data_IF_207008058754
#
_entry.id   IF_207008058754
#
_cell.length_a   1.000
_cell.length_b   1.000
_cell.length_c   1.000
_cell.angle_alpha   90.00
_cell.angle_beta   90.00
_cell.angle_gamma   90.00
#
_symmetry.space_group_name_H-M   'P 1'
#
loop_
_entity.id
_entity.type
_entity.pdbx_description
1 polymer ?
#
# COMPACT_ATOMS: atom_id res chain seq x y z
N UNK A 1 5.50 -9.05 -25.85
CA UNK A 1 4.68 -8.86 -24.72
C UNK A 1 4.46 -7.19 -24.72
N UNK A 2 2.46 -6.93 -25.05
CA UNK A 2 2.62 -5.65 -25.05
C UNK A 2 2.70 -5.48 -23.80
N UNK A 3 3.32 -4.22 -23.41
CA UNK A 3 3.30 -3.56 -21.91
C UNK A 3 2.14 -3.15 -22.30
N UNK A 4 0.79 -3.27 -21.73
CA UNK A 4 -0.46 -2.73 -21.37
C UNK A 4 0.23 -1.00 -21.40
N UNK A 5 -0.62 -0.23 -22.34
CA UNK A 5 -0.33 1.13 -22.26
C UNK A 5 -0.82 1.83 -21.23
N UNK A 6 0.50 2.37 -20.36
CA UNK A 6 -0.34 3.07 -18.98
C UNK A 6 -0.88 4.00 -19.39
N UNK A 7 -2.07 3.97 -19.58
CA UNK A 7 -3.10 4.83 -20.02
C UNK A 7 -3.71 6.04 -19.51
N UNK A 8 -4.15 7.34 -19.42
CA UNK A 8 -4.92 8.03 -18.69
C UNK A 8 -6.15 7.37 -18.21
N UNK A 9 -6.84 6.80 -19.24
CA UNK A 9 -7.94 6.84 -18.98
C UNK A 9 -8.45 5.30 -18.24
N UNK A 10 -6.92 4.32 -18.36
CA UNK A 10 -7.30 3.43 -17.12
C UNK A 10 -7.17 3.48 -15.55
N UNK A 11 -6.49 4.92 -15.72
CA UNK A 11 -5.97 5.73 -14.14
C UNK A 11 -8.16 6.04 -13.82
N UNK A 12 -8.03 6.41 -14.41
CA UNK A 12 -9.56 7.24 -14.65
C UNK A 12 -10.48 6.47 -14.19
N UNK A 13 -10.46 5.22 -15.11
CA UNK A 13 -11.42 3.99 -14.57
C UNK A 13 -11.08 3.01 -13.06
N UNK A 14 -9.58 3.34 -12.45
CA UNK A 14 -9.10 3.26 -11.33
C UNK A 14 -10.11 3.65 -10.10
N UNK A 15 -10.35 5.15 -10.46
CA UNK A 15 -11.29 5.91 -9.94
C UNK A 15 -12.50 5.19 -9.04
N UNK A 16 -12.59 4.98 -7.71
CA UNK A 16 -13.86 4.74 -7.56
C UNK A 16 -14.68 6.18 -7.57
N UNK A 17 -16.02 6.09 -8.13
CA UNK A 17 -17.37 7.48 -8.07
C UNK A 17 -17.19 8.53 -9.26
N UNK A 18 -17.02 9.44 -8.88
CA UNK A 18 -16.93 10.46 -10.12
C UNK A 18 -15.39 10.51 -10.12
N UNK A 19 -15.25 10.79 -11.48
CA UNK A 19 -14.07 11.00 -12.51
C UNK A 19 -12.97 12.59 -12.19
N UNK A 20 -12.46 12.29 -10.85
CA UNK A 20 -11.75 13.81 -10.50
C UNK A 20 -10.47 13.85 -10.93
N UNK A 21 -10.05 15.09 -11.20
CA UNK A 21 -9.19 15.71 -12.10
C UNK A 21 -7.97 16.27 -11.30
N UNK A 22 -6.78 15.91 -10.97
CA UNK A 22 -5.88 17.24 -10.75
C UNK A 22 -4.57 17.93 -11.49
N UNK A 23 -4.82 19.23 -11.21
CA UNK A 23 -3.92 19.78 -12.17
C UNK A 23 -2.08 19.37 -11.75
N UNK A 24 -1.43 19.40 -12.38
CA UNK A 24 0.22 18.71 -11.92
C UNK A 24 0.61 19.60 -10.58
N UNK A 25 0.34 21.42 -10.38
CA UNK A 25 0.72 21.58 -9.05
C UNK A 25 0.14 21.17 -8.11
N UNK A 26 -1.24 20.73 -7.62
CA UNK A 26 -1.86 20.19 -7.04
C UNK A 26 -1.84 18.70 -6.48
N UNK A 27 -1.33 17.86 -7.47
CA UNK A 27 -0.80 16.51 -7.61
C UNK A 27 0.81 16.79 -6.79
N UNK A 28 1.72 17.49 -6.80
CA UNK A 28 2.80 17.89 -6.63
C UNK A 28 2.59 18.40 -4.56
N UNK A 29 1.71 19.56 -4.59
CA UNK A 29 1.51 19.71 -3.52
C UNK A 29 0.92 18.75 -2.24
N UNK A 30 -0.29 18.03 -3.20
CA UNK A 30 -0.66 16.39 -2.29
C UNK A 30 0.13 15.44 -1.60
N UNK A 31 1.06 15.39 -2.29
CA UNK A 31 1.66 14.18 -2.56
C UNK A 31 3.39 14.83 -1.02
N UNK A 32 3.56 16.48 -1.29
CA UNK A 32 4.45 16.75 -0.23
C UNK A 32 3.70 17.14 0.99
N UNK A 33 2.39 17.21 1.12
CA UNK A 33 1.94 17.88 2.51
C UNK A 33 1.53 15.66 3.23
N UNK A 34 1.96 14.60 2.40
CA UNK A 34 1.79 13.24 2.71
C UNK A 34 3.64 13.13 3.37
N UNK A 35 4.13 14.11 2.90
CA UNK A 35 5.86 14.26 3.88
C UNK A 35 6.99 13.78 2.59
N UNK A 36 6.50 13.60 1.07
CA UNK A 36 7.43 13.30 0.16
C UNK A 36 7.51 14.09 -0.72
N UNK A 37 9.49 14.06 -0.90
CA UNK A 37 9.64 15.42 -1.86
C UNK A 37 9.80 15.45 -3.20
N UNK A 38 8.76 16.02 -3.63
CA UNK A 38 8.69 15.56 -5.31
C UNK A 38 8.63 16.87 -5.77
N UNK A 39 9.16 16.62 -7.14
CA UNK A 39 9.88 17.80 -7.84
C UNK A 39 9.73 17.56 -9.55
N UNK A 40 9.17 18.69 -10.09
CA UNK A 40 8.54 18.50 -11.92
C UNK A 40 9.58 18.11 -12.68
N UNK A 41 10.65 17.65 -12.22
CA UNK A 41 12.32 16.95 -12.57
C UNK A 41 11.95 15.45 -12.44
N UNK A 42 11.52 15.24 -10.91
CA UNK A 42 11.32 13.63 -10.69
C UNK A 42 9.79 13.46 -11.64
N UNK A 43 8.60 14.18 -11.22
CA UNK A 43 7.41 13.56 -12.08
C UNK A 43 7.74 13.59 -13.34
N UNK A 44 8.46 14.00 -14.34
CA UNK A 44 8.84 13.94 -15.68
C UNK A 44 9.70 12.88 -16.11
N UNK A 45 10.66 12.52 -14.85
CA UNK A 45 11.45 11.29 -14.95
C UNK A 45 10.73 9.50 -15.01
N UNK A 46 9.12 9.66 -13.70
CA UNK A 46 8.91 8.66 -13.31
C UNK A 46 7.53 8.34 -15.04
N UNK A 47 6.53 9.86 -15.56
CA UNK A 47 6.53 9.79 -17.10
C UNK A 47 7.32 9.30 -17.78
N UNK A 48 8.51 9.28 -18.43
CA UNK A 48 9.25 8.92 -19.28
C UNK A 48 9.60 7.04 -18.96
N UNK A 49 9.96 7.03 -17.68
CA UNK A 49 10.12 5.50 -17.30
C UNK A 49 8.58 4.76 -17.10
N UNK A 50 7.35 5.34 -17.98
CA UNK A 50 6.44 4.92 -17.78
C UNK A 50 5.46 4.10 -16.58
N UNK A 51 6.09 5.15 -15.47
CA UNK A 51 5.55 4.65 -14.17
C UNK A 51 4.67 5.81 -14.06
N UNK A 52 4.48 6.42 -14.69
CA UNK A 52 3.19 7.03 -14.65
C UNK A 52 2.15 7.41 -15.64
N UNK A 53 0.99 7.86 -15.96
CA UNK A 53 0.09 8.09 -17.11
C UNK A 53 0.75 9.67 -17.48
N UNK A 54 0.88 9.50 -18.73
CA UNK A 54 0.91 11.14 -19.18
C UNK A 54 -0.85 11.89 -18.55
N UNK A 55 0.09 13.17 -18.58
CA UNK A 55 -1.58 13.93 -18.20
C UNK A 55 -2.15 14.81 -19.64
N UNK A 56 -3.79 14.37 -19.33
CA UNK A 56 -4.11 15.21 -20.36
C UNK A 56 -4.61 16.52 -20.26
N UNK A 57 -5.13 17.32 -21.40
CA UNK A 57 -5.20 18.91 -21.55
C UNK A 57 -6.57 19.01 -20.90
N UNK A 58 -6.80 19.88 -19.92
CA UNK A 58 -8.42 20.30 -19.68
C UNK A 58 -8.21 21.57 -19.98
N UNK A 59 -9.09 21.76 -20.22
CA UNK A 59 -9.34 23.42 -21.02
C UNK A 59 -8.52 24.18 -21.61
N UNK A 60 -8.52 25.32 -20.84
CA UNK A 60 -7.36 26.03 -21.49
C UNK A 60 -5.51 26.11 -22.01
N UNK A 61 -4.73 25.23 -21.05
CA UNK A 61 -3.65 24.83 -20.92
C UNK A 61 -3.07 24.12 -19.49
N UNK A 62 -3.78 23.92 -18.81
CA UNK A 62 -3.24 22.78 -17.94
C UNK A 62 -3.26 21.74 -17.99
N UNK A 63 -2.14 20.54 -17.57
CA UNK A 63 -2.22 19.32 -17.87
C UNK A 63 -2.70 18.94 -16.91
N UNK A 64 -3.45 17.78 -16.35
CA UNK A 64 -4.55 16.89 -15.37
C UNK A 64 -4.17 15.52 -15.21
N UNK A 65 -3.67 14.82 -14.58
CA UNK A 65 -3.71 13.73 -14.09
C UNK A 65 -5.12 13.07 -13.31
N UNK A 66 -5.66 11.88 -13.10
CA UNK A 66 -6.61 11.37 -12.52
C UNK A 66 -5.82 11.18 -11.00
N UNK A 67 -7.25 11.75 -9.82
CA UNK A 67 -6.61 12.04 -8.56
C UNK A 67 -5.81 10.77 -8.00
N UNK A 68 -6.35 9.53 -9.02
CA UNK A 68 -5.70 7.88 -8.27
C UNK A 68 -3.89 8.43 -8.03
N UNK A 69 -3.55 9.27 -8.98
CA UNK A 69 -1.98 9.32 -9.38
C UNK A 69 -1.23 9.65 -8.39
N UNK A 70 -1.93 10.22 -7.40
CA UNK A 70 -1.30 10.81 -5.96
C UNK A 70 -0.82 9.75 -5.53
N UNK A 71 -2.03 8.45 -4.71
CA UNK A 71 -1.57 7.25 -4.38
C UNK A 71 -0.83 6.59 -5.11
N UNK A 72 -0.43 6.32 -6.10
CA UNK A 72 0.15 6.28 -7.24
C UNK A 72 1.78 6.96 -7.15
N UNK A 73 2.02 8.00 -6.96
CA UNK A 73 3.04 8.58 -6.88
C UNK A 73 3.53 8.33 -5.41
N UNK A 74 3.08 8.73 -4.52
CA UNK A 74 3.21 8.45 -3.34
C UNK A 74 3.70 6.75 -2.82
N UNK A 75 2.96 5.84 -3.45
CA UNK A 75 3.39 4.46 -3.46
C UNK A 75 4.97 4.56 -4.29
N UNK A 76 5.16 5.20 -5.56
CA UNK A 76 6.25 4.87 -6.06
C UNK A 76 7.77 5.73 -5.17
N UNK A 77 7.38 6.73 -4.74
CA UNK A 77 8.36 7.31 -3.62
C UNK A 77 8.50 6.47 -2.74
N UNK A 78 7.74 5.73 -2.07
CA UNK A 78 8.03 5.17 -0.91
C UNK A 78 8.86 3.55 -1.03
N UNK A 79 8.43 3.35 -2.56
CA UNK A 79 9.09 2.10 -2.71
C UNK A 79 10.56 2.28 -3.08
N UNK A 80 10.86 3.50 -3.59
CA UNK A 80 11.95 3.94 -4.52
C UNK A 80 12.95 4.63 -2.45
N UNK A 81 12.32 4.91 -1.70
CA UNK A 81 12.66 4.78 -0.42
C UNK A 81 13.19 3.84 0.45
N UNK A 82 12.59 2.65 -0.22
CA UNK A 82 12.74 0.97 0.32
C UNK A 82 13.67 0.27 -0.87
N UNK A 83 14.51 1.76 -1.54
CA UNK A 83 15.83 0.98 -2.48
C UNK A 83 15.21 -0.05 -3.67
N UNK A 84 13.74 0.17 -3.95
CA UNK A 84 13.02 -0.57 -5.24
C UNK A 84 13.38 -0.12 -6.59
N UNK A 85 14.40 -1.11 -7.07
CA UNK A 85 14.95 -0.56 -8.81
C UNK A 85 13.42 -0.33 -9.52
N UNK A 86 13.46 0.47 -10.53
CA UNK A 86 12.62 1.37 -11.69
C UNK A 86 11.84 -0.14 -12.29
N UNK A 87 12.88 -1.22 -12.60
CA UNK A 87 12.80 -2.33 -13.15
C UNK A 87 11.67 -3.05 -12.58
N UNK A 88 11.77 -3.20 -11.12
CA UNK A 88 10.62 -3.48 -10.48
C UNK A 88 9.73 -3.17 -10.20
N UNK A 89 9.35 -1.86 -10.28
CA UNK A 89 8.19 -1.05 -9.91
C UNK A 89 7.51 -0.97 -11.01
N UNK A 90 8.07 -1.15 -12.82
CA UNK A 90 7.06 -1.10 -13.56
C UNK A 90 6.61 -3.01 -13.72
N UNK A 91 7.24 -3.83 -13.00
CA UNK A 91 6.84 -5.33 -13.11
C UNK A 91 5.55 -5.37 -11.78
N UNK A 92 5.77 -4.21 -10.97
CA UNK A 92 4.32 -4.86 -9.75
C UNK A 92 3.64 -3.23 -9.98
N UNK A 93 3.58 -2.44 -11.35
CA UNK A 93 2.64 -1.79 -11.49
C UNK A 93 1.08 -2.40 -11.62
N UNK A 94 1.23 -3.70 -12.55
CA UNK A 94 -0.29 -4.33 -12.75
C UNK A 94 -0.78 -4.84 -11.41
N UNK A 95 0.28 -5.41 -10.35
CA UNK A 95 -0.12 -5.82 -8.86
C UNK A 95 -0.97 -4.58 -8.47
N UNK A 96 -0.42 -3.36 -8.47
CA UNK A 96 -0.65 -2.65 -7.81
C UNK A 96 -2.51 -2.30 -8.01
N UNK A 97 -2.10 -2.05 -9.30
CA UNK A 97 -3.51 -1.46 -9.95
C UNK A 97 -4.44 -2.79 -9.94
N UNK A 98 -4.65 -4.03 -9.64
CA UNK A 98 -5.18 -4.96 -9.16
C UNK A 98 -5.54 -4.71 -7.82
N UNK A 99 -4.37 -4.33 -6.98
CA UNK A 99 -4.90 -4.28 -5.32
C UNK A 99 -5.66 -3.04 -5.32
N UNK A 100 -5.39 -1.97 -5.57
CA UNK A 100 -6.14 -0.77 -6.26
C UNK A 100 -7.91 -0.96 -6.61
N UNK A 101 -7.96 -1.97 -7.56
CA UNK A 101 -9.44 -2.51 -7.79
C UNK A 101 -10.04 -3.40 -6.87
N UNK A 102 -9.28 -4.22 -5.79
CA UNK A 102 -9.91 -5.30 -4.98
C UNK A 102 -10.18 -4.50 -3.83
N UNK A 103 -9.27 -3.14 -3.07
CA UNK A 103 -9.77 -2.36 -2.17
C UNK A 103 -10.89 -1.89 -2.20
N UNK A 104 -11.37 -1.39 -3.52
CA UNK A 104 -12.44 -0.49 -4.39
C UNK A 104 -13.48 -1.00 -4.24
N UNK A 105 -13.75 -2.93 -4.85
CA UNK A 105 -14.33 -4.05 -4.88
C UNK A 105 -14.43 -4.49 -3.62
N UNK A 106 -13.95 -3.64 -2.40
CA UNK A 106 -13.76 -4.50 -1.40
C UNK A 106 -13.83 -6.04 -1.07
N UNK A 107 -13.39 -6.52 -1.43
CA UNK A 107 -12.59 -8.06 -2.48
C UNK A 107 -11.24 -8.60 -2.65
N UNK A 108 -10.49 -8.81 -1.97
CA UNK A 108 -8.93 -9.28 -2.04
C UNK A 108 -9.24 -11.09 -2.59
N UNK A 109 -8.92 -11.32 -3.88
CA UNK A 109 -9.02 -12.88 -4.22
C UNK A 109 -7.68 -12.77 -3.98
N UNK A 110 -7.01 -14.19 -3.41
CA UNK A 110 -5.38 -14.46 -3.84
C UNK A 110 -5.07 -15.27 -4.52
N UNK A 111 -5.91 -15.91 -5.48
CA UNK A 111 -5.40 -16.72 -6.50
C UNK A 111 -5.37 -15.64 -7.86
N UNK A 112 -6.10 -14.86 -7.78
CA UNK A 112 -5.98 -13.74 -8.59
C UNK A 112 -4.64 -12.84 -8.56
N UNK A 113 -4.61 -12.35 -7.33
CA UNK A 113 -3.21 -11.95 -6.75
C UNK A 113 -1.80 -12.80 -7.12
N UNK A 114 -2.12 -14.12 -6.69
CA UNK A 114 -1.07 -14.95 -7.45
C UNK A 114 -0.77 -14.86 -8.99
N UNK A 115 -1.81 -14.79 -9.35
CA UNK A 115 -2.00 -14.71 -10.81
C UNK A 115 -1.18 -14.01 -11.82
N UNK A 116 -1.86 -12.41 -10.86
CA UNK A 116 -1.44 -11.51 -11.63
C UNK A 116 0.06 -11.38 -11.38
N UNK A 117 0.54 -11.75 -9.86
CA UNK A 117 1.96 -11.12 -9.77
C UNK A 117 3.07 -12.46 -10.45
N UNK A 118 2.65 -13.27 -10.83
CA UNK A 118 3.25 -14.65 -11.70
C UNK A 118 3.75 -13.61 -13.06
N UNK A 119 2.66 -13.04 -13.64
CA UNK A 119 2.64 -13.13 -15.02
C UNK A 119 3.19 -11.53 -15.15
N UNK A 120 3.51 -10.71 -14.47
CA UNK A 120 4.18 -9.18 -14.46
C UNK A 120 5.48 -9.06 -13.53
N UNK A 121 5.59 -10.21 -12.54
CA UNK A 121 6.88 -9.98 -11.54
C UNK A 121 7.83 -11.06 -11.98
N UNK A 122 8.99 -10.64 -12.22
CA UNK A 122 10.33 -11.71 -13.06
C UNK A 122 11.29 -11.29 -12.01
N UNK A 123 11.66 -10.14 -12.07
CA UNK A 123 12.82 -9.79 -11.08
C UNK A 123 12.99 -9.95 -9.22
N UNK A 124 13.71 -10.97 -8.74
CA UNK A 124 13.61 -10.93 -7.40
C UNK A 124 13.05 -9.87 -6.63
N UNK A 125 13.61 -8.81 -6.77
CA UNK A 125 13.36 -7.60 -6.17
C UNK A 125 11.94 -6.96 -6.00
N UNK A 126 10.99 -7.14 -7.27
CA UNK A 126 9.42 -7.48 -7.34
C UNK A 126 9.13 -8.84 -6.58
N UNK A 127 9.41 -9.83 -6.45
CA UNK A 127 8.43 -10.62 -5.97
C UNK A 127 9.09 -10.69 -4.46
N UNK A 128 9.97 -9.55 -3.97
CA UNK A 128 10.13 -9.97 -2.70
C UNK A 128 9.57 -8.21 -2.18
N UNK A 129 9.07 -7.49 -3.19
CA UNK A 129 8.18 -6.17 -2.46
C UNK A 129 6.21 -6.76 -3.13
N UNK A 130 6.38 -7.85 -3.30
CA UNK A 130 4.93 -7.97 -3.65
C UNK A 130 4.13 -8.35 -1.94
N UNK A 131 5.04 -8.44 -0.79
CA UNK A 131 4.02 -8.63 0.37
C UNK A 131 4.22 -6.68 0.86
N UNK A 132 5.37 -6.01 0.96
CA UNK A 132 5.21 -4.83 0.97
C UNK A 132 3.96 -4.55 0.40
N UNK A 133 3.88 -4.27 -1.13
CA UNK A 133 2.99 -3.51 -1.81
C UNK A 133 1.37 -4.15 -1.32
N UNK A 134 1.05 -5.03 -1.13
CA UNK A 134 -0.11 -5.34 -0.40
C UNK A 134 -0.34 -4.72 0.97
N UNK A 135 0.67 -4.71 1.56
CA UNK A 135 0.45 -4.01 2.67
C UNK A 135 0.05 -2.37 2.64
N UNK A 136 1.16 -1.86 1.22
CA UNK A 136 0.65 -0.47 1.67
C UNK A 136 -0.51 0.30 0.73
N UNK A 137 -1.13 -1.06 -0.25
CA UNK A 137 -2.43 -0.29 -0.84
C UNK A 137 -3.50 -0.73 0.00
N UNK A 138 -3.57 -1.87 0.54
CA UNK A 138 -4.84 -2.41 1.55
C UNK A 138 -4.81 -1.91 3.09
N UNK A 139 -3.68 -1.25 3.41
CA UNK A 139 -3.94 -0.46 4.58
C UNK A 139 -3.98 0.86 4.24
N UNK A 140 -4.24 1.77 2.94
CA UNK A 140 -4.07 2.91 2.71
C UNK A 140 -5.52 3.07 2.97
N UNK A 141 -6.51 2.46 3.26
CA UNK A 141 -7.87 3.02 3.56
C UNK A 141 -8.46 3.27 4.91
N UNK A 142 -9.43 3.68 5.33
CA UNK A 142 -10.04 4.41 6.36
C UNK A 142 -10.41 2.84 7.73
N UNK A 143 -9.93 2.71 8.47
CA UNK A 143 -10.00 1.65 9.48
C UNK A 143 -11.15 0.47 9.24
N UNK A 144 -12.61 1.57 9.16
CA UNK A 144 -14.09 1.11 8.63
C UNK A 144 -14.28 -0.23 7.50
N UNK A 145 -13.32 1.11 6.12
CA UNK A 145 -13.60 0.25 4.95
C UNK A 145 -12.64 -1.01 4.66
N UNK A 146 -11.14 -0.59 5.44
CA UNK A 146 -10.59 -1.88 5.76
C UNK A 146 -11.15 -3.25 6.41
N UNK A 147 -11.64 -3.30 7.30
CA UNK A 147 -12.41 -3.95 7.93
C UNK A 147 -13.52 -4.98 6.99
N UNK A 148 -14.30 -4.22 6.19
CA UNK A 148 -15.35 -4.49 5.53
C UNK A 148 -14.72 -5.25 3.97
N UNK A 149 -13.25 -5.36 4.15
CA UNK A 149 -12.17 -6.06 2.61
C UNK A 149 -12.09 -7.30 3.29
N UNK A 150 -13.33 -8.34 1.86
CA UNK A 150 -12.97 -9.64 2.07
C UNK A 150 -12.03 -10.31 1.81
N UNK A 151 -11.15 -11.37 1.96
CA UNK A 151 -9.94 -11.44 1.11
C UNK A 151 -10.49 -12.88 1.01
N UNK A 152 -10.40 -13.71 0.00
CA UNK A 152 -10.82 -14.97 -1.05
C UNK A 152 -9.55 -15.64 -0.75
N UNK A 153 -9.53 -16.61 -0.01
CA UNK A 153 -8.44 -18.06 0.05
C UNK A 153 -8.64 -18.62 -1.22
N UNK A 154 -7.34 -19.01 -1.77
CA UNK A 154 -7.62 -20.05 -3.15
C UNK A 154 -8.12 -21.42 -2.73
N UNK A 155 -8.80 -21.21 -1.77
CA UNK A 155 -9.44 -22.96 -1.49
C UNK A 155 -10.90 -22.52 -1.66
N UNK A 156 -11.34 -21.05 -1.74
CA UNK A 156 -12.75 -20.59 -1.55
C UNK A 156 -13.24 -19.59 -0.56
N UNK A 157 -12.43 -20.12 0.27
CA UNK A 157 -13.12 -19.61 1.87
C UNK A 157 -12.72 -18.18 2.10
N UNK A 158 -13.67 -17.33 2.99
CA UNK A 158 -13.77 -15.98 3.07
C UNK A 158 -13.52 -15.57 4.51
N UNK A 159 -12.49 -14.51 4.32
CA UNK A 159 -12.67 -14.07 5.47
C UNK A 159 -11.97 -12.51 5.54
N UNK A 160 -12.78 -12.00 6.78
CA UNK A 160 -12.95 -10.35 6.19
C UNK A 160 -11.52 -10.13 7.16
N UNK A 161 -10.40 -8.68 6.13
CA UNK A 161 -9.75 -8.39 6.43
C UNK A 161 -9.73 -7.81 8.02
N UNK A 162 -10.72 -7.63 8.95
CA UNK A 162 -10.36 -7.19 10.28
C UNK A 162 -10.20 -8.09 11.16
N UNK A 163 -10.38 -9.37 10.47
CA UNK A 163 -10.44 -10.22 11.85
C UNK A 163 -8.79 -10.66 12.10
N UNK A 164 -8.21 -10.74 13.33
CA UNK A 164 -7.32 -10.64 13.82
C UNK A 164 -6.22 -12.30 13.25
N UNK A 165 -7.41 -13.23 12.74
CA UNK A 165 -6.78 -14.64 12.39
C UNK A 165 -5.83 -14.21 10.64
N UNK A 166 -6.72 -13.23 10.35
CA UNK A 166 -6.54 -12.88 8.59
C UNK A 166 -4.78 -12.43 8.49
N UNK A 167 -4.31 -13.45 8.00
CA UNK A 167 -2.82 -13.57 7.91
C UNK A 167 -2.66 -14.11 5.88
N UNK A 168 -1.82 -13.41 5.21
CA UNK A 168 -1.44 -13.52 4.15
C UNK A 168 0.05 -13.89 4.22
N UNK A 169 0.42 -15.50 3.84
CA UNK A 169 1.51 -16.22 3.27
C UNK A 169 2.32 -15.99 2.22
N UNK A 170 3.29 -14.88 2.04
CA UNK A 170 4.06 -14.81 0.58
C UNK A 170 5.20 -15.77 0.69
N UNK A 171 5.63 -16.62 -0.37
CA UNK A 171 6.70 -17.63 -0.43
C UNK A 171 7.02 -17.11 -2.22
N UNK A 172 8.57 -16.77 -2.11
CA UNK A 172 9.42 -16.80 -3.82
C UNK A 172 10.47 -17.66 -3.20
N UNK A 173 10.12 -18.86 -4.62
CA UNK A 173 10.63 -19.46 -5.17
C UNK A 173 11.78 -19.35 -6.14
N UNK A 174 13.10 -19.74 -6.42
CA UNK A 174 13.96 -19.19 -7.27
C UNK A 174 13.86 -20.52 -7.83
N UNK A 175 14.09 -20.23 -9.19
CA UNK A 175 14.62 -21.77 -9.83
C UNK A 175 16.33 -21.04 -10.28
N UNK A 176 17.43 -22.03 -9.70
CA UNK A 176 18.45 -21.86 -9.86
C UNK A 176 18.96 -22.84 -11.21
N UNK A 177 19.75 -22.63 -11.91
CA UNK A 177 20.16 -23.37 -13.03
C UNK A 177 21.38 -24.06 -12.50
N UNK A 178 21.05 -25.45 -12.10
CA UNK A 178 22.50 -26.29 -11.95
C UNK A 178 22.78 -27.02 -12.81
N UNK A 179 24.83 -26.92 -13.09
CA UNK A 179 24.63 -27.38 -14.58
C UNK A 179 24.96 -28.83 -14.36
N UNK A 180 24.02 -29.48 -13.72
CA UNK A 180 24.00 -31.04 -13.82
C UNK A 180 22.48 -31.54 -13.34
N UNK A 181 21.97 -30.49 -12.79
CA UNK A 181 20.28 -31.27 -13.13
C UNK A 181 19.60 -30.31 -13.21
N UNK A 182 19.47 -29.32 -13.99
CA UNK A 182 18.78 -28.40 -14.71
C UNK A 182 17.97 -27.26 -13.95
N UNK A 183 16.82 -26.89 -14.08
CA UNK A 183 16.41 -25.72 -13.52
C UNK A 183 15.34 -26.50 -12.26
N UNK A 184 16.12 -26.75 -10.99
CA UNK A 184 15.17 -26.45 -9.63
C UNK A 184 14.84 -25.67 -8.79
N UNK A 185 13.43 -25.70 -8.48
CA UNK A 185 13.40 -24.50 -8.15
C UNK A 185 13.72 -24.91 -6.35
N UNK A 186 14.32 -23.43 -5.91
CA UNK A 186 14.71 -23.61 -4.41
C UNK A 186 13.57 -22.40 -3.58
N UNK A 187 13.16 -22.37 -2.47
CA UNK A 187 12.68 -21.50 -1.66
C UNK A 187 13.87 -20.47 -1.26
N UNK A 188 13.29 -19.19 -1.66
CA UNK A 188 14.56 -18.22 -1.21
C UNK A 188 14.35 -17.41 -0.05
N UNK A 189 12.96 -17.12 -0.07
CA UNK A 189 12.05 -16.25 1.21
C UNK A 189 10.43 -16.68 1.57
N UNK A 190 10.55 -16.46 2.45
CA UNK A 190 8.84 -16.27 2.95
C UNK A 190 8.57 -15.44 3.92
N UNK A 191 7.21 -14.59 3.76
CA UNK A 191 7.08 -13.24 4.70
C UNK A 191 5.50 -13.54 4.67
N UNK A 192 5.19 -13.90 5.99
CA UNK A 192 4.30 -13.40 6.56
C UNK A 192 3.21 -12.27 6.84
N UNK A 193 2.47 -11.54 6.39
CA UNK A 193 1.92 -10.58 6.71
C UNK A 193 0.79 -10.42 7.59
N UNK A 194 0.34 -9.82 8.50
CA UNK A 194 -1.30 -9.00 9.13
C UNK A 194 -2.15 -8.40 8.54
N UNK A 195 -2.83 -8.55 7.90
CA UNK A 195 -3.51 -7.34 7.21
C UNK A 195 -4.83 -6.95 8.16
N UNK A 196 -4.96 -7.45 9.61
CA UNK A 196 -5.64 -6.76 10.72
C UNK A 196 -4.92 -5.42 10.61
N UNK A 197 -5.98 -4.82 11.59
CA UNK A 197 -5.18 -3.52 11.82
C UNK A 197 -5.09 -3.18 13.40
N UNK A 198 -4.43 -2.93 14.29
CA UNK A 198 -4.55 -2.78 15.79
C UNK A 198 -5.14 -1.25 16.05
N UNK A 199 -5.99 -1.28 17.40
CA UNK A 199 -7.03 -0.10 17.21
C UNK A 199 -5.92 1.05 17.49
N UNK A 200 -4.82 1.00 17.82
CA UNK A 200 -3.78 1.91 18.45
C UNK A 200 -2.43 1.41 17.67
N UNK A 201 -2.18 1.89 16.36
CA UNK A 201 -0.47 1.73 16.51
C UNK A 201 0.01 2.66 17.40
N UNK A 202 1.15 2.22 17.93
CA UNK A 202 2.77 3.03 18.65
C UNK A 202 2.66 3.85 17.74
N UNK A 203 2.81 5.55 18.83
CA UNK A 203 3.75 6.60 17.73
C UNK A 203 4.69 6.82 17.92
N UNK A 204 5.55 6.38 18.91
CA UNK A 204 7.09 6.39 19.27
C UNK A 204 7.29 5.39 17.56
N UNK A 205 8.62 6.64 17.03
CA UNK A 205 9.31 6.14 16.20
C UNK A 205 10.40 5.22 16.17
N UNK A 206 10.59 4.97 17.32
CA UNK A 206 11.90 4.30 18.08
C UNK A 206 11.22 2.66 19.06
N UNK A 207 9.98 2.57 18.28
CA UNK A 207 9.92 1.34 19.14
C UNK A 207 9.80 0.32 18.23
N UNK A 208 10.56 -0.79 17.82
CA UNK A 208 10.35 -2.12 17.27
C UNK A 208 10.03 -2.99 18.38
N UNK A 209 8.28 -3.33 17.70
CA UNK A 209 7.92 -4.40 18.56
C UNK A 209 7.84 -5.98 17.79
N UNK A 210 8.56 -6.69 18.49
CA UNK A 210 8.96 -7.69 17.45
C UNK A 210 7.96 -9.10 18.30
N UNK A 211 7.60 -10.29 17.79
CA UNK A 211 7.10 -11.23 18.38
C UNK A 211 5.49 -11.13 18.98
N UNK A 212 4.86 -10.38 18.92
CA UNK A 212 3.69 -9.98 19.15
C UNK A 212 2.56 -10.91 18.18
N UNK A 213 1.98 -11.41 18.64
CA UNK A 213 0.26 -11.94 17.80
C UNK A 213 -0.35 -10.70 17.36
N UNK A 214 -1.01 -11.00 15.99
CA UNK A 214 -1.73 -9.71 15.78
C UNK A 214 -2.70 -9.19 16.86
N UNK A 215 -3.28 -8.01 17.60
CA UNK A 215 -4.02 -7.63 18.02
C UNK A 215 -3.80 -7.85 19.90
N UNK A 216 -2.69 -8.10 20.12
CA UNK A 216 -2.42 -8.24 21.23
C UNK A 216 -1.62 -6.78 21.55
N UNK A 217 -2.37 -6.28 22.86
CA UNK A 217 -2.09 -4.29 23.02
C UNK A 217 -0.68 -4.18 23.30
N UNK A 218 -0.39 -3.67 22.10
CA UNK A 218 0.78 -2.93 22.26
C UNK A 218 1.39 -2.41 23.84
N UNK A 219 2.94 -2.92 24.42
CA UNK A 219 3.22 -1.57 25.27
C UNK A 219 2.51 -0.08 25.53
N UNK A 220 2.21 0.25 26.88
CA UNK A 220 1.80 1.64 26.69
C UNK A 220 3.09 3.15 26.40
N UNK A 221 2.87 3.82 24.93
CA UNK A 221 3.66 4.71 25.09
C UNK A 221 4.39 5.54 26.00
N UNK A 222 5.22 5.75 26.50
CA UNK A 222 6.32 6.09 27.46
C UNK A 222 5.88 7.34 28.71
N UNK A 223 4.87 7.89 27.40
CA UNK A 223 3.88 9.12 27.88
C UNK A 223 2.35 9.18 28.40
N UNK A 224 1.73 7.57 27.99
CA UNK A 224 0.73 7.46 28.58
C UNK A 224 0.27 6.95 30.15
N UNK A 225 1.39 7.20 30.84
CA UNK A 225 1.45 6.70 32.16
C UNK A 225 1.04 8.08 33.43
N UNK A 226 0.18 8.58 32.97
CA UNK A 226 -0.15 9.88 33.83
C UNK A 226 -1.53 10.20 33.81
N UNK A 227 -2.44 9.21 34.09
CA UNK A 227 -3.54 9.93 35.19
C UNK A 227 -3.19 10.84 35.86
N UNK A 228 -3.40 12.45 35.41
CA UNK A 228 -3.43 13.49 36.44
C UNK A 228 -5.05 13.37 36.53
N UNK A 229 -5.61 13.37 38.10
CA UNK A 229 -6.78 13.23 38.53
C UNK A 229 -7.42 14.78 38.24
N UNK A 230 -8.64 14.90 37.74
CA UNK A 230 -8.59 16.21 37.66
C UNK A 230 -9.70 16.63 38.78
N UNK A 231 -8.80 16.77 39.82
CA UNK A 231 -9.44 16.92 41.15
C UNK A 231 -10.48 18.75 41.17
N UNK A 232 -11.36 18.29 40.46
CA UNK A 232 -12.84 19.22 40.63
C UNK A 232 -13.71 19.27 41.74
N UNK A 233 -13.37 19.91 42.78
CA UNK A 233 -14.32 20.06 43.98
C UNK A 233 -14.16 21.69 44.65
N UNK A 234 -15.29 22.02 44.26
CA UNK A 234 -15.73 23.38 44.17
C UNK A 234 -16.66 23.13 44.96
N UNK A 235 -16.60 23.07 46.58
CA UNK A 235 -17.83 23.39 46.94
C UNK A 235 -18.04 24.51 48.38
N UNK A 236 -18.24 25.38 48.23
CA UNK A 236 -19.44 26.74 48.77
C UNK A 236 -18.34 26.50 50.59
N UNK A 237 -18.87 27.65 50.98
CA UNK A 237 -18.96 28.73 52.26
C UNK A 237 -19.97 28.07 52.95
N UNK A 238 -20.55 27.97 54.39
CA UNK A 238 -21.20 29.52 55.01
C UNK A 238 -20.22 29.65 55.92
N UNK A 239 -20.58 30.29 56.83
CA UNK A 239 -20.81 31.15 58.05
C UNK A 239 -19.45 31.41 59.24
N UNK A 240 -19.52 32.50 59.80
CA UNK A 240 -19.08 32.84 60.85
C UNK A 240 -18.08 34.22 60.84
#
# INVERSE_FOLDING_TARGET
MAIEENGFLEYLQLQDGEPDLVTKSELIARVRAEGYPVSDRQLTFYVSERLLPRSVRVGTRAGAYPSIVIDLLTWILRARDGGVPIEALRELLPVWKFLVRARSHRELDLAELEYVARQHVSSTEGALYVARLVIDVMSCCCSKCRNDIVIVKKNGDKILMGDATSTVGFAVARTIEDADAGLVPRWFASTRVSLASTDRPSSDPTTVILGLKPNVALPPDPEDDQPEPCDQGRESVPGG
#
